data_IF_970449375521
#
_entry.id   IF_970449375521
#
_cell.length_a   1.000
_cell.length_b   1.000
_cell.length_c   1.000
_cell.angle_alpha   90.00
_cell.angle_beta   90.00
_cell.angle_gamma   90.00
#
_symmetry.space_group_name_H-M   'P 1'
#
loop_
_entity.id
_entity.type
_entity.pdbx_description
1 polymer ?
#
# COMPACT_ATOMS: atom_id res chain seq x y z
N UNK A 1 19.23 21.56 28.47
CA UNK A 1 18.49 20.53 27.96
C UNK A 1 17.26 20.60 27.23
N UNK A 2 16.81 20.67 25.75
CA UNK A 2 15.48 20.40 25.30
C UNK A 2 14.59 20.15 26.20
N UNK A 3 13.31 20.53 26.70
CA UNK A 3 12.60 19.51 26.87
C UNK A 3 11.92 18.64 26.05
N UNK A 4 12.06 17.48 26.05
CA UNK A 4 11.85 16.44 25.32
C UNK A 4 10.03 16.58 25.55
N UNK A 5 9.25 16.51 24.62
CA UNK A 5 7.52 16.32 24.48
C UNK A 5 6.79 15.82 23.38
N UNK A 6 5.63 14.84 23.69
CA UNK A 6 4.95 13.63 22.74
C UNK A 6 5.38 14.11 21.43
N UNK A 7 5.25 15.23 20.94
CA UNK A 7 5.23 15.97 19.31
C UNK A 7 6.63 15.63 19.02
N UNK A 8 7.65 15.21 20.03
CA UNK A 8 9.39 15.06 19.93
C UNK A 8 9.40 13.40 19.18
N UNK A 9 8.25 12.46 19.71
CA UNK A 9 8.39 11.18 19.31
C UNK A 9 8.73 10.84 17.81
N UNK A 10 9.75 10.53 17.66
CA UNK A 10 10.04 10.03 16.13
C UNK A 10 9.07 8.88 15.84
N UNK A 11 8.79 7.65 17.03
CA UNK A 11 8.13 6.89 16.36
C UNK A 11 6.47 6.87 16.49
N UNK A 12 5.34 6.68 15.28
CA UNK A 12 3.92 7.04 15.30
C UNK A 12 3.53 5.81 15.83
N UNK A 13 2.27 6.19 16.89
CA UNK A 13 1.72 5.45 17.58
C UNK A 13 0.87 4.28 16.82
N UNK A 14 0.37 4.86 16.07
CA UNK A 14 -0.67 4.01 15.39
C UNK A 14 0.57 2.41 14.41
N UNK A 15 1.52 3.24 14.03
CA UNK A 15 2.41 2.05 13.31
C UNK A 15 1.94 1.67 12.14
N UNK A 16 1.46 1.91 11.50
CA UNK A 16 0.01 1.69 10.52
C UNK A 16 0.38 2.56 9.25
N UNK A 17 1.02 2.24 7.90
CA UNK A 17 1.33 3.22 6.90
C UNK A 17 0.14 3.24 6.88
N UNK A 18 -0.63 4.24 5.97
CA UNK A 18 -1.71 4.52 5.28
C UNK A 18 -0.91 5.33 3.89
N UNK A 19 -1.63 4.40 2.80
CA UNK A 19 -1.26 4.95 1.17
C UNK A 19 -1.30 6.37 1.21
N UNK A 20 -0.38 7.07 1.20
CA UNK A 20 -0.45 8.38 0.61
C UNK A 20 0.38 9.57 1.74
N UNK A 21 0.63 9.00 3.00
CA UNK A 21 1.54 9.46 3.86
C UNK A 21 3.29 9.41 4.08
N UNK A 22 3.58 10.25 4.05
CA UNK A 22 5.23 10.62 4.02
C UNK A 22 5.44 8.85 4.90
N UNK A 23 6.20 8.76 4.84
CA UNK A 23 6.60 7.41 5.55
C UNK A 23 8.09 7.73 5.20
N UNK A 24 8.65 7.23 6.82
CA UNK A 24 10.19 7.38 7.49
C UNK A 24 10.52 5.92 6.53
N UNK A 25 11.07 5.55 5.74
CA UNK A 25 11.55 4.46 4.69
C UNK A 25 12.62 3.75 5.24
N UNK A 26 13.39 2.98 5.50
CA UNK A 26 15.05 2.41 5.02
C UNK A 26 15.17 1.51 3.93
N UNK A 27 15.37 2.22 2.91
CA UNK A 27 15.99 1.22 1.88
C UNK A 27 16.82 0.17 1.89
N UNK A 28 17.63 0.54 3.04
CA UNK A 28 19.06 -0.70 3.53
C UNK A 28 17.83 -2.25 3.78
N UNK A 29 16.64 -2.51 3.77
CA UNK A 29 16.30 -3.59 3.76
C UNK A 29 16.24 -4.46 2.96
N UNK A 30 16.49 -5.64 3.16
CA UNK A 30 16.73 -6.84 1.74
C UNK A 30 15.49 -6.57 0.95
N UNK A 31 14.45 -6.27 1.48
CA UNK A 31 13.01 -7.02 0.67
C UNK A 31 12.31 -5.06 0.05
N UNK A 32 13.27 -4.19 0.49
CA UNK A 32 12.95 -3.27 0.45
C UNK A 32 14.12 -3.34 -1.11
N UNK A 33 15.24 -3.33 -1.17
CA UNK A 33 16.15 -3.46 -2.26
C UNK A 33 15.70 -3.95 -3.49
N UNK A 34 14.98 -5.63 -3.20
CA UNK A 34 14.59 -6.00 -3.80
C UNK A 34 13.90 -5.93 -5.09
N UNK A 35 12.81 -4.86 -4.01
CA UNK A 35 11.58 -4.75 -4.76
C UNK A 35 12.09 -3.22 -5.94
N UNK A 36 12.78 -2.25 -5.24
CA UNK A 36 13.38 -1.55 -5.74
C UNK A 36 14.10 -1.75 -6.70
N UNK A 37 14.79 -2.94 -6.92
CA UNK A 37 15.59 -3.13 -7.99
C UNK A 37 14.52 -3.96 -9.17
N UNK A 38 13.25 -4.27 -9.15
CA UNK A 38 12.30 -4.58 -9.91
C UNK A 38 11.63 -3.60 -10.46
N UNK A 39 11.78 -2.38 -9.90
CA UNK A 39 11.27 -1.16 -10.31
C UNK A 39 11.84 -0.56 -10.98
N UNK A 40 13.25 -0.69 -10.82
CA UNK A 40 14.76 0.07 -11.67
C UNK A 40 14.79 -0.41 -12.84
N UNK A 41 14.94 -2.53 -12.89
CA UNK A 41 14.89 -2.76 -14.06
C UNK A 41 13.64 -2.94 -15.28
N UNK A 42 12.47 -2.86 -14.43
CA UNK A 42 10.97 -2.30 -14.97
C UNK A 42 11.54 -1.31 -15.76
N UNK A 43 11.32 0.32 -15.55
CA UNK A 43 12.15 1.43 -15.64
C UNK A 43 13.22 1.96 -16.96
N UNK A 44 13.85 1.24 -16.80
CA UNK A 44 15.02 0.43 -17.47
C UNK A 44 14.73 0.20 -19.04
N UNK A 45 14.28 -1.07 -18.52
CA UNK A 45 13.51 -1.76 -19.97
C UNK A 45 12.47 -1.05 -20.70
N UNK A 46 11.42 -0.30 -19.82
CA UNK A 46 10.56 0.50 -20.28
C UNK A 46 11.12 1.77 -21.74
N UNK A 47 11.91 2.35 -20.92
CA UNK A 47 12.49 2.72 -21.64
C UNK A 47 13.25 3.09 -23.30
N UNK A 48 13.46 1.85 -23.64
CA UNK A 48 14.57 1.50 -24.45
C UNK A 48 13.50 0.59 -25.53
N UNK A 49 13.12 -0.11 -24.95
CA UNK A 49 11.96 -1.40 -25.84
C UNK A 49 10.95 -1.56 -26.28
N UNK A 50 11.34 -1.69 -27.61
CA UNK A 50 9.40 -2.51 -28.07
C UNK A 50 8.86 -3.69 -27.38
N UNK A 51 9.41 -4.29 -26.40
CA UNK A 51 9.35 -5.74 -25.68
C UNK A 51 8.37 -5.52 -24.68
N UNK A 52 7.62 -6.41 -24.18
CA UNK A 52 7.08 -6.34 -23.10
C UNK A 52 7.10 -7.03 -22.25
N UNK A 53 7.87 -5.67 -21.39
CA UNK A 53 8.34 -5.91 -20.37
C UNK A 53 7.37 -5.89 -18.86
N UNK A 54 6.34 -5.41 -18.83
CA UNK A 54 5.56 -5.96 -18.20
C UNK A 54 5.51 -6.91 -16.89
N UNK A 55 4.66 -7.13 -15.81
CA UNK A 55 4.67 -8.08 -15.59
C UNK A 55 3.96 -8.13 -13.80
N UNK A 56 3.72 -9.33 -13.06
CA UNK A 56 3.55 -9.00 -11.50
C UNK A 56 4.55 -9.63 -10.62
N UNK A 57 4.92 -8.85 -9.57
CA UNK A 57 5.61 -9.11 -8.61
C UNK A 57 4.42 -9.41 -7.32
N UNK A 58 4.72 -11.06 -6.89
CA UNK A 58 4.51 -10.86 -5.28
C UNK A 58 4.85 -10.66 -4.19
N UNK A 59 4.50 -9.79 -3.24
CA UNK A 59 4.84 -9.49 -1.56
C UNK A 59 4.39 -10.42 -0.56
N UNK A 60 4.84 -11.25 -0.05
CA UNK A 60 4.45 -12.22 0.58
C UNK A 60 5.11 -11.62 2.27
N UNK A 61 3.76 -11.62 3.23
CA UNK A 61 4.31 -11.39 4.76
C UNK A 61 2.87 -11.13 5.75
N UNK A 62 3.43 -12.01 6.73
CA UNK A 62 2.60 -11.88 7.87
C UNK A 62 1.86 -10.35 8.28
N UNK A 63 0.62 -10.21 8.41
CA UNK A 63 0.11 -8.97 9.14
C UNK A 63 0.86 -8.39 10.02
N UNK A 64 1.01 -7.17 9.42
CA UNK A 64 2.29 -5.64 9.96
C UNK A 64 3.45 -6.41 10.01
N UNK A 65 4.07 -7.26 8.76
CA UNK A 65 4.88 -7.30 8.26
C UNK A 65 6.04 -5.63 7.52
N UNK A 66 4.92 -4.79 7.18
CA UNK A 66 5.19 -3.65 6.44
C UNK A 66 5.33 -3.45 5.03
N UNK A 67 4.35 -4.17 4.28
CA UNK A 67 3.66 -5.03 3.08
C UNK A 67 3.35 -3.44 2.40
N UNK A 68 2.07 -2.89 3.12
CA UNK A 68 1.81 -1.28 2.75
C UNK A 68 2.50 -0.25 2.91
N UNK A 69 3.66 -0.12 3.65
CA UNK A 69 5.00 0.69 3.97
C UNK A 69 5.62 0.50 2.79
N UNK A 70 5.78 -0.50 1.62
CA UNK A 70 6.64 -1.45 0.92
C UNK A 70 5.92 -0.57 -0.75
N UNK A 71 4.53 -1.13 -0.19
CA UNK A 71 4.17 -0.81 -1.64
C UNK A 71 3.66 1.02 -1.85
N UNK A 72 3.54 1.40 -0.63
CA UNK A 72 3.60 2.81 -0.44
C UNK A 72 4.94 3.85 -1.16
N UNK A 73 5.64 3.36 -0.72
CA UNK A 73 7.71 3.58 -0.48
C UNK A 73 7.66 3.64 -2.56
N UNK A 74 7.19 2.31 -2.86
CA UNK A 74 7.42 2.26 -4.12
C UNK A 74 6.89 3.12 -4.85
N UNK A 75 5.51 3.46 -4.92
CA UNK A 75 4.78 4.37 -5.69
C UNK A 75 5.21 5.83 -5.31
N UNK A 76 5.92 6.24 -3.86
CA UNK A 76 6.42 7.25 -3.53
C UNK A 76 7.61 7.51 -4.74
N UNK A 77 8.77 6.54 -4.68
CA UNK A 77 9.38 6.52 -5.61
C UNK A 77 9.33 6.26 -7.14
N UNK A 78 8.48 5.96 -6.90
CA UNK A 78 8.47 5.96 -9.08
C UNK A 78 8.02 7.99 -9.42
N UNK A 79 6.65 7.94 -8.51
CA UNK A 79 6.59 9.73 -8.05
C UNK A 79 7.89 10.69 -8.38
N UNK A 80 8.58 10.15 -7.61
CA UNK A 80 9.88 10.97 -7.22
C UNK A 80 10.92 10.82 -8.28
N UNK A 81 10.68 10.05 -8.89
CA UNK A 81 12.07 9.59 -10.27
C UNK A 81 12.03 10.49 -11.41
N UNK A 82 12.63 11.50 -11.50
CA UNK A 82 12.52 12.65 -12.53
C UNK A 82 12.74 12.55 -13.72
N UNK A 83 13.27 11.00 -14.05
CA UNK A 83 13.87 10.64 -15.34
C UNK A 83 12.72 10.18 -16.02
N UNK A 84 11.29 9.68 -15.32
CA UNK A 84 10.24 9.04 -15.88
C UNK A 84 9.54 9.35 -15.17
N UNK A 85 8.09 9.87 -15.68
CA UNK A 85 6.73 10.30 -14.75
C UNK A 85 5.72 9.49 -15.61
N UNK A 86 5.82 8.18 -14.63
CA UNK A 86 5.42 7.01 -14.30
C UNK A 86 3.75 7.40 -13.40
N UNK A 87 2.61 6.60 -14.13
CA UNK A 87 1.18 6.54 -13.29
C UNK A 87 1.39 5.47 -12.05
N UNK A 88 1.21 5.67 -11.01
CA UNK A 88 1.39 4.75 -9.86
C UNK A 88 -0.44 4.46 -9.44
N UNK A 89 -0.88 3.41 -9.99
CA UNK A 89 -2.22 3.16 -9.17
C UNK A 89 -1.88 2.38 -7.75
N UNK A 90 -2.70 2.88 -6.76
CA UNK A 90 -2.86 1.59 -5.56
C UNK A 90 -4.69 1.70 -5.19
N UNK A 91 -4.51 0.12 -5.25
CA UNK A 91 -5.76 -0.32 -4.57
C UNK A 91 -5.37 -1.39 -2.92
N UNK A 92 -6.92 -1.08 -2.72
CA UNK A 92 -6.57 -2.40 -1.67
C UNK A 92 -8.37 -3.06 -1.09
N UNK A 93 -7.73 -4.13 -1.16
CA UNK A 93 -8.88 -5.46 -1.59
C UNK A 93 -9.84 -5.03 -0.52
N UNK A 94 -10.68 -4.70 -0.38
CA UNK A 94 -12.12 -4.29 0.63
C UNK A 94 -13.22 -5.64 0.48
N UNK A 95 -13.45 -5.68 -0.46
CA UNK A 95 -14.24 -7.22 -0.62
C UNK A 95 -13.44 -8.40 -1.51
N UNK A 96 -14.67 -9.25 -1.80
CA UNK A 96 -14.12 -10.41 -2.99
C UNK A 96 -14.66 -10.14 -4.77
N UNK A 97 -15.17 -8.91 -4.47
CA UNK A 97 -15.82 -8.44 -6.17
C UNK A 97 -14.61 -7.62 -6.56
N UNK A 98 -14.02 -8.52 -7.95
CA UNK A 98 -13.32 -8.18 -8.48
C UNK A 98 -13.07 -6.73 -9.22
N UNK A 99 -14.42 -6.69 -9.58
CA UNK A 99 -14.77 -4.83 -10.28
C UNK A 99 -14.58 -4.17 -9.35
N UNK A 100 -15.45 -3.94 -8.10
CA UNK A 100 -14.79 -3.24 -7.12
C UNK A 100 -13.09 -2.65 -7.21
N UNK A 101 -12.50 -3.85 -7.06
CA UNK A 101 -11.00 -3.66 -7.25
C UNK A 101 -10.32 -2.60 -8.51
N UNK A 102 -11.03 -3.31 -9.78
CA UNK A 102 -10.67 -2.54 -10.78
C UNK A 102 -11.11 -1.06 -10.53
N UNK A 103 -12.37 -0.66 -10.54
CA UNK A 103 -12.79 0.73 -10.14
C UNK A 103 -12.06 1.46 -9.51
N UNK A 104 -11.58 0.93 -8.22
CA UNK A 104 -10.80 1.60 -6.95
C UNK A 104 -9.32 2.20 -7.75
N UNK A 105 -8.28 1.24 -8.43
CA UNK A 105 -7.70 1.55 -9.33
C UNK A 105 -7.99 3.00 -10.19
N UNK A 106 -9.08 2.54 -11.27
CA UNK A 106 -9.38 3.71 -12.29
C UNK A 106 -9.90 4.90 -11.41
N UNK A 107 -10.60 5.10 -10.62
CA UNK A 107 -10.50 5.97 -9.58
C UNK A 107 -9.43 6.84 -9.46
N UNK A 108 -7.90 6.10 -9.50
CA UNK A 108 -7.14 7.01 -8.55
C UNK A 108 -6.23 7.38 -9.87
N UNK A 109 -7.11 7.77 -10.92
CA UNK A 109 -6.92 8.42 -12.38
C UNK A 109 -7.72 9.94 -12.55
N UNK A 110 -6.91 10.72 -12.03
CA UNK A 110 -7.73 12.29 -12.40
C UNK A 110 -8.13 12.44 -13.66
N UNK A 111 -9.41 12.91 -14.06
CA UNK A 111 -9.54 13.10 -15.49
C UNK A 111 -8.46 13.72 -16.18
N UNK A 112 -7.73 15.07 -15.73
CA UNK A 112 -6.66 15.61 -16.01
C UNK A 112 -5.84 15.23 -17.08
N UNK A 113 -5.11 14.18 -15.84
CA UNK A 113 -3.91 12.82 -16.42
C UNK A 113 -4.43 11.85 -17.16
N UNK A 114 -6.14 11.51 -17.41
CA UNK A 114 -5.97 10.50 -18.42
C UNK A 114 -6.32 11.45 -19.99
N UNK A 115 -6.32 12.72 -19.96
CA UNK A 115 -6.30 13.85 -21.19
C UNK A 115 -5.12 13.73 -21.70
N UNK A 116 -4.07 14.13 -20.78
CA UNK A 116 -2.72 14.10 -21.12
C UNK A 116 -2.13 13.07 -21.61
N UNK A 117 -2.93 12.00 -21.22
CA UNK A 117 -2.18 10.95 -21.77
C UNK A 117 -2.74 10.38 -23.19
N UNK A 118 -3.63 10.74 -23.23
CA UNK A 118 -4.58 10.61 -24.69
C UNK A 118 -3.89 11.93 -25.63
N UNK A 119 -3.17 12.53 -25.33
CA UNK A 119 -2.71 13.62 -26.11
C UNK A 119 -1.45 13.27 -26.25
N UNK A 120 -0.43 12.80 -25.43
CA UNK A 120 0.55 12.14 -25.75
C UNK A 120 0.82 10.41 -26.60
N UNK A 121 -0.26 9.73 -26.31
CA UNK A 121 -0.22 8.71 -27.18
C UNK A 121 -0.90 9.46 -28.95
N UNK A 122 -1.72 9.89 -28.74
CA UNK A 122 -2.18 10.49 -29.84
C UNK A 122 -0.44 10.83 -30.54
N UNK A 123 0.10 11.78 -29.84
CA UNK A 123 1.54 12.53 -30.41
C UNK A 123 2.47 11.55 -30.53
N UNK A 124 2.54 10.57 -29.83
CA UNK A 124 3.51 9.24 -30.18
C UNK A 124 3.10 8.86 -31.62
N UNK A 125 1.35 8.55 -31.90
CA UNK A 125 1.20 8.32 -32.87
C UNK A 125 1.48 8.99 -34.19
N UNK A 126 1.09 10.09 -34.08
CA UNK A 126 1.65 10.92 -35.17
C UNK A 126 2.96 11.21 -35.43
N UNK A 127 3.99 11.38 -34.35
CA UNK A 127 5.60 11.11 -34.93
C UNK A 127 5.72 9.62 -35.79
N UNK A 128 5.09 8.64 -35.05
CA UNK A 128 5.56 7.14 -36.06
C UNK A 128 4.73 7.31 -37.22
N UNK A 129 3.88 7.75 -37.45
CA UNK A 129 3.14 7.89 -38.88
C UNK A 129 4.14 8.81 -39.52
N UNK A 130 4.49 10.26 -39.12
CA UNK A 130 5.30 11.14 -39.89
C UNK A 130 6.58 10.59 -40.44
N UNK A 131 7.35 9.79 -39.23
CA UNK A 131 8.42 8.72 -39.72
C UNK A 131 8.49 7.79 -40.77
N UNK A 132 7.19 7.21 -40.67
CA UNK A 132 6.72 6.02 -41.99
C UNK A 132 6.53 6.23 -43.22
N UNK A 133 5.92 7.88 -43.10
CA UNK A 133 5.91 8.46 -44.49
C UNK A 133 7.20 8.95 -45.39
N UNK A 134 8.38 9.20 -44.54
CA UNK A 134 9.44 9.45 -44.88
C UNK A 134 8.98 11.00 -45.36
N UNK A 135 8.00 11.61 -44.24
CA UNK A 135 7.86 13.25 -44.84
C UNK A 135 8.43 13.59 -44.06
N UNK A 136 9.43 14.38 -44.73
CA UNK A 136 10.85 15.05 -44.43
C UNK A 136 10.92 15.00 -42.75
N UNK A 137 12.19 14.60 -42.13
CA UNK A 137 12.63 14.55 -40.95
C UNK A 137 12.29 15.70 -39.94
N UNK A 138 12.41 16.99 -40.44
CA UNK A 138 12.09 18.22 -40.11
C UNK A 138 10.38 18.30 -39.82
N UNK A 139 9.45 17.21 -39.76
CA UNK A 139 8.17 17.12 -39.11
C UNK A 139 8.03 16.86 -37.98
N UNK A 140 8.30 15.63 -38.01
CA UNK A 140 8.97 14.49 -36.96
C UNK A 140 9.69 15.49 -35.74
N UNK A 141 10.46 15.96 -35.73
CA UNK A 141 11.23 16.70 -35.06
C UNK A 141 10.29 18.28 -35.08
N UNK A 142 9.64 18.39 -35.77
CA UNK A 142 8.76 19.80 -35.04
C UNK A 142 7.50 19.29 -33.69
N UNK A 143 7.76 18.00 -33.95
CA UNK A 143 6.52 17.54 -33.30
C UNK A 143 6.56 16.89 -31.73
N UNK A 144 7.67 17.95 -31.06
CA UNK A 144 8.35 17.82 -29.39
C UNK A 144 7.40 17.84 -28.42
N UNK A 145 6.26 18.48 -28.83
CA UNK A 145 5.32 18.63 -27.58
C UNK A 145 4.51 18.38 -27.28
N UNK A 146 3.17 17.96 -26.37
CA UNK A 146 1.99 18.10 -26.88
C UNK A 146 0.83 19.39 -27.48
N UNK A 147 1.51 20.49 -27.05
CA UNK A 147 1.13 21.89 -27.42
C UNK A 147 1.42 21.92 -28.88
N UNK A 148 2.36 21.31 -30.20
CA UNK A 148 2.49 20.99 -31.12
C UNK A 148 1.73 20.68 -31.77
N UNK A 149 0.20 19.39 -31.50
CA UNK A 149 -0.70 19.25 -31.84
C UNK A 149 -2.02 20.03 -31.73
N UNK A 150 -1.76 21.20 -31.20
CA UNK A 150 -2.91 22.49 -31.51
C UNK A 150 -2.13 23.52 -32.62
N UNK A 151 -1.34 23.12 -32.47
CA UNK A 151 -0.14 24.30 -33.99
C UNK A 151 -0.81 23.86 -35.46
N UNK A 152 -0.73 22.33 -35.72
CA UNK A 152 -1.06 21.93 -36.97
C UNK A 152 -2.29 22.55 -37.61
N UNK A 153 -3.40 23.18 -37.01
CA UNK A 153 -4.24 23.05 -38.09
C UNK A 153 -4.57 23.79 -39.28
N UNK A 154 -3.26 24.93 -39.30
CA UNK A 154 -3.43 25.35 -40.28
C UNK A 154 -1.95 24.83 -41.68
N UNK A 155 -1.13 24.47 -40.64
CA UNK A 155 0.00 24.17 -41.89
C UNK A 155 0.27 22.72 -42.40
N UNK A 156 0.14 21.61 -41.39
CA UNK A 156 0.01 20.49 -41.30
C UNK A 156 -0.80 19.46 -41.84
N UNK A 157 -0.78 18.86 -42.54
CA UNK A 157 -1.93 17.64 -42.95
C UNK A 157 -2.46 16.53 -42.29
N UNK A 158 -1.98 17.13 -40.70
CA UNK A 158 -2.42 15.90 -39.73
C UNK A 158 -3.85 16.04 -39.12
N UNK A 159 -4.53 15.43 -39.52
CA UNK A 159 -6.20 15.04 -39.33
C UNK A 159 -6.16 14.38 -37.77
N UNK A 160 -6.52 15.28 -37.05
CA UNK A 160 -6.63 14.94 -35.87
C UNK A 160 -7.59 13.25 -35.39
N UNK A 161 -9.06 14.08 -36.46
CA UNK A 161 -10.11 12.89 -36.28
C UNK A 161 -9.62 11.66 -37.07
N UNK A 162 -8.89 11.77 -37.87
CA UNK A 162 -8.26 10.51 -38.37
C UNK A 162 -6.62 9.65 -37.53
N UNK A 163 -6.46 10.71 -36.53
CA UNK A 163 -5.06 10.13 -35.61
C UNK A 163 -5.95 9.34 -34.18
N UNK A 164 -7.24 10.07 -34.40
CA UNK A 164 -8.46 9.38 -32.92
C UNK A 164 -9.05 8.05 -33.66
N UNK A 165 -9.24 8.43 -34.61
CA UNK A 165 -9.92 7.19 -35.20
C UNK A 165 -9.06 6.08 -35.11
N UNK A 166 -7.60 6.36 -35.64
CA UNK A 166 -6.52 5.17 -35.70
C UNK A 166 -6.30 4.68 -34.41
N UNK A 167 -5.76 5.70 -32.90
CA UNK A 167 -5.72 5.39 -31.81
C UNK A 167 -7.09 4.05 -31.11
N UNK A 168 -7.93 5.01 -31.77
CA UNK A 168 -9.05 3.59 -31.18
C UNK A 168 -9.19 2.63 -32.14
N UNK A 169 -8.94 1.97 -32.99
CA UNK A 169 -8.09 0.45 -33.65
C UNK A 169 -7.16 0.31 -33.38
N UNK A 170 -6.13 1.06 -32.86
CA UNK A 170 -4.92 0.54 -31.97
C UNK A 170 -5.19 -0.14 -30.73
N UNK A 171 -6.00 0.85 -29.90
CA UNK A 171 -6.37 0.17 -28.41
C UNK A 171 -6.96 -1.08 -28.46
N UNK A 172 -8.34 -0.82 -29.42
CA UNK A 172 -9.39 -1.67 -29.91
C UNK A 172 -8.62 -3.06 -30.26
N UNK A 173 -7.72 -3.27 -31.51
CA UNK A 173 -6.46 -4.70 -31.50
C UNK A 173 -6.03 -4.98 -30.32
N UNK A 174 -5.44 -4.54 -29.76
CA UNK A 174 -4.64 -4.86 -28.36
C UNK A 174 -5.70 -5.78 -27.29
N UNK A 175 -6.63 -5.24 -27.35
CA UNK A 175 -7.64 -5.29 -26.17
C UNK A 175 -8.85 -6.19 -26.26
N UNK A 176 -8.80 -5.94 -27.44
CA UNK A 176 -10.58 -6.77 -27.80
C UNK A 176 -11.90 -5.89 -27.66
N UNK A 177 -11.12 -4.23 -27.17
CA UNK A 177 -12.46 -3.51 -26.38
C UNK A 177 -12.91 -2.07 -27.65
N UNK A 178 -12.97 -2.73 -28.45
CA UNK A 178 -13.06 -1.39 -29.56
C UNK A 178 -14.08 -0.08 -28.78
N UNK A 179 -15.43 -0.31 -28.36
CA UNK A 179 -16.77 0.30 -27.20
C UNK A 179 -15.53 0.70 -26.44
N UNK A 180 -14.70 0.30 -25.54
CA UNK A 180 -14.00 1.12 -24.62
C UNK A 180 -13.26 1.84 -24.74
N UNK A 181 -12.63 1.38 -25.99
CA UNK A 181 -11.37 2.84 -26.41
C UNK A 181 -12.07 4.03 -26.97
N UNK A 182 -13.13 3.77 -27.89
CA UNK A 182 -13.97 4.55 -28.30
C UNK A 182 -14.30 5.61 -27.00
N UNK A 183 -14.84 5.51 -25.96
CA UNK A 183 -15.19 6.39 -24.77
C UNK A 183 -14.20 6.97 -24.31
N UNK A 184 -12.97 5.80 -24.00
CA UNK A 184 -11.86 6.26 -23.57
C UNK A 184 -11.36 7.76 -24.25
N UNK A 185 -11.26 7.85 -25.33
CA UNK A 185 -10.84 8.87 -26.22
C UNK A 185 -12.14 10.16 -26.25
N UNK A 186 -13.31 9.88 -25.58
CA UNK A 186 -14.14 11.01 -25.55
C UNK A 186 -13.98 11.48 -24.19
N UNK A 187 -13.31 11.12 -23.22
CA UNK A 187 -12.85 11.96 -22.40
C UNK A 187 -12.55 13.27 -22.44
N UNK A 188 -11.54 13.90 -23.26
CA UNK A 188 -11.61 15.07 -23.40
C UNK A 188 -12.63 15.84 -24.14
N UNK A 189 -13.34 15.45 -24.09
CA UNK A 189 -14.34 16.18 -25.35
C UNK A 189 -15.07 17.15 -24.06
N UNK A 190 -15.43 18.12 -24.68
CA UNK A 190 -16.87 19.28 -23.57
C UNK A 190 -18.12 18.69 -23.18
N UNK A 191 -18.52 17.98 -23.88
CA UNK A 191 -19.91 17.73 -24.01
C UNK A 191 -20.17 16.52 -23.15
N UNK A 192 -19.42 15.21 -23.35
CA UNK A 192 -19.66 13.83 -23.06
C UNK A 192 -18.61 13.60 -22.09
N UNK A 193 -16.93 14.59 -21.70
CA UNK A 193 -16.09 13.57 -21.49
C UNK A 193 -16.72 13.76 -19.83
N UNK A 194 -17.21 14.45 -19.19
CA UNK A 194 -17.64 14.34 -17.60
C UNK A 194 -17.93 12.72 -17.60
N UNK A 195 -18.92 12.49 -18.63
CA UNK A 195 -19.67 10.87 -18.75
C UNK A 195 -19.08 9.80 -19.14
N UNK A 196 -18.31 10.25 -20.01
CA UNK A 196 -17.06 8.98 -20.64
C UNK A 196 -15.77 8.69 -19.34
N UNK A 197 -15.53 10.04 -18.36
CA UNK A 197 -15.15 9.12 -17.28
C UNK A 197 -15.49 8.80 -16.58
N UNK A 198 -17.04 8.60 -15.91
CA UNK A 198 -17.95 8.26 -14.79
C UNK A 198 -17.93 6.92 -15.45
N UNK A 199 -17.89 6.59 -16.87
CA UNK A 199 -18.37 5.57 -17.27
C UNK A 199 -17.33 4.55 -16.67
N UNK A 200 -15.64 5.04 -17.26
CA UNK A 200 -14.78 4.10 -17.55
C UNK A 200 -14.21 4.24 -15.70
N UNK A 201 -14.75 4.82 -14.83
CA UNK A 201 -14.11 4.55 -13.86
C UNK A 201 -15.39 4.28 -12.66
N UNK A 202 -16.53 3.28 -13.46
CA UNK A 202 -17.57 2.61 -12.43
C UNK A 202 -18.59 3.87 -11.82
N UNK A 203 -18.29 5.09 -12.43
CA UNK A 203 -19.31 5.88 -11.11
C UNK A 203 -20.57 5.97 -11.82
N UNK A 204 -20.74 5.18 -12.79
CA UNK A 204 -22.60 5.25 -13.33
C UNK A 204 -22.45 6.77 -14.21
N UNK A 205 -23.18 6.73 -15.42
CA UNK A 205 -24.08 7.48 -16.38
C UNK A 205 -25.26 7.74 -16.31
N UNK A 206 -26.20 9.01 -16.29
CA UNK A 206 -27.56 8.95 -16.17
C UNK A 206 -28.26 8.81 -17.78
N UNK A 207 -27.06 8.77 -18.80
CA UNK A 207 -27.63 8.56 -20.24
C UNK A 207 -26.50 7.63 -20.56
N UNK A 208 -26.05 6.77 -20.92
CA UNK A 208 -25.42 6.02 -21.19
C UNK A 208 -25.54 5.79 -22.55
N UNK A 209 -26.91 5.82 -23.07
CA UNK A 209 -27.00 6.11 -24.93
C UNK A 209 -26.61 7.32 -25.46
N UNK A 210 -25.84 8.21 -24.76
CA UNK A 210 -25.10 9.49 -25.37
C UNK A 210 -23.56 8.92 -25.42
N UNK A 211 -23.56 8.01 -24.94
CA UNK A 211 -22.21 7.58 -25.05
C UNK A 211 -22.11 6.41 -26.10
N UNK A 212 -22.95 6.22 -27.12
CA UNK A 212 -23.45 5.43 -27.25
C UNK A 212 -22.93 3.27 -27.25
N UNK A 213 -23.56 3.87 -25.83
CA UNK A 213 -23.41 2.51 -25.07
C UNK A 213 -24.61 2.17 -24.82
N UNK A 214 -24.80 0.23 -24.27
CA UNK A 214 -26.09 0.25 -24.12
C UNK A 214 -26.27 -0.72 -22.73
N UNK A 215 -24.81 -0.49 -22.24
CA UNK A 215 -24.80 -0.86 -20.49
C UNK A 215 -24.31 0.35 -19.77
N UNK A 216 -25.04 0.45 -18.43
CA UNK A 216 -24.37 1.07 -17.89
C UNK A 216 -22.91 0.68 -16.87
N UNK A 217 -22.23 0.97 -16.72
CA UNK A 217 -21.18 0.35 -16.12
C UNK A 217 -21.29 -0.40 -14.51
N UNK A 218 -22.05 0.37 -14.07
CA UNK A 218 -22.90 -0.20 -13.32
C UNK A 218 -24.58 -0.24 -12.75
N UNK A 219 -24.39 -1.33 -13.38
CA UNK A 219 -25.78 -2.48 -13.06
C UNK A 219 -27.47 -1.79 -12.97
N UNK A 220 -27.45 -0.60 -13.49
CA UNK A 220 -28.91 0.05 -13.41
C UNK A 220 -29.76 -0.06 -14.71
N UNK A 221 -30.01 -1.76 -15.03
CA UNK A 221 -30.66 -1.79 -15.83
C UNK A 221 -30.42 -3.25 -15.98
N UNK A 222 -31.24 -4.28 -16.81
CA UNK A 222 -31.41 -6.09 -17.04
C UNK A 222 -29.98 -6.30 -16.76
N UNK A 223 -29.66 -7.14 -15.55
CA UNK A 223 -28.26 -6.88 -15.16
C UNK A 223 -27.63 -7.68 -15.74
N UNK A 224 -26.28 -7.27 -16.32
CA UNK A 224 -25.66 -8.40 -17.14
C UNK A 224 -24.96 -9.46 -15.26
N UNK A 225 -24.86 -10.61 -16.07
CA UNK A 225 -24.22 -11.15 -14.89
C UNK A 225 -23.07 -11.25 -14.35
N UNK A 226 -22.91 -11.04 -12.80
CA UNK A 226 -21.62 -11.01 -12.27
C UNK A 226 -20.20 -10.98 -13.16
N UNK A 227 -20.21 -12.42 -13.92
CA UNK A 227 -18.79 -12.38 -14.60
C UNK A 227 -18.66 -11.29 -15.95
N UNK A 228 -19.74 -11.07 -16.40
CA UNK A 228 -19.67 -9.50 -17.29
C UNK A 228 -19.14 -8.39 -16.99
N UNK A 229 -19.98 -8.27 -15.67
CA UNK A 229 -19.23 -6.96 -14.96
C UNK A 229 -18.11 -7.27 -14.46
N UNK A 230 -17.93 -8.20 -14.02
CA UNK A 230 -16.33 -8.33 -14.02
C UNK A 230 -14.90 -8.39 -14.81
N UNK A 231 -15.57 -8.76 -15.72
CA UNK A 231 -14.84 -8.94 -17.22
C UNK A 231 -14.44 -7.56 -17.94
N UNK A 232 -15.83 -6.64 -17.98
CA UNK A 232 -16.25 -5.41 -18.41
C UNK A 232 -14.84 -4.49 -17.70
N UNK A 233 -14.61 -4.78 -16.45
CA UNK A 233 -14.30 -4.00 -15.58
C UNK A 233 -12.32 -3.99 -15.76
N UNK A 234 -11.96 -5.21 -15.72
CA UNK A 234 -10.34 -5.95 -16.12
C UNK A 234 -10.14 -5.39 -17.58
N UNK A 235 -11.51 -5.86 -18.73
CA UNK A 235 -10.72 -4.64 -19.99
C UNK A 235 -10.77 -2.92 -20.01
N UNK A 236 -11.73 -2.79 -19.07
CA UNK A 236 -11.24 -0.98 -19.17
C UNK A 236 -9.93 -0.79 -18.35
N UNK A 237 -9.51 -1.44 -17.45
CA UNK A 237 -8.31 -1.26 -16.64
C UNK A 237 -7.36 -1.61 -17.79
N UNK A 238 -7.46 -2.89 -18.87
CA UNK A 238 -6.73 -2.79 -19.47
C UNK A 238 -6.95 -2.23 -21.18
N UNK A 239 -7.15 -1.23 -21.22
CA UNK A 239 -7.30 -0.29 -22.34
C UNK A 239 -6.89 1.07 -21.79
N UNK A 240 -6.89 1.17 -20.62
CA UNK A 240 -5.95 2.30 -19.81
C UNK A 240 -4.89 2.05 -19.77
N UNK A 241 -4.19 0.74 -19.35
CA UNK A 241 -2.73 0.20 -19.52
C UNK A 241 -2.15 0.34 -20.96
N UNK A 242 -3.04 -0.26 -22.35
CA UNK A 242 -2.87 0.07 -22.71
C UNK A 242 -2.32 1.61 -24.05
N UNK A 243 -2.80 2.54 -23.43
CA UNK A 243 -3.13 3.72 -23.53
C UNK A 243 -1.57 4.38 -22.45
N UNK A 244 -1.21 3.51 -21.33
CA UNK A 244 -0.32 3.75 -21.03
C UNK A 244 1.16 3.45 -21.55
N UNK A 245 1.21 2.19 -22.68
CA UNK A 245 1.83 2.22 -23.21
C UNK A 245 2.30 2.61 -24.82
N UNK A 246 1.36 3.35 -24.70
CA UNK A 246 1.20 3.88 -26.50
C UNK A 246 1.58 5.50 -26.38
N UNK A 247 0.91 5.99 -25.07
CA UNK A 247 1.66 7.08 -24.41
C UNK A 247 3.30 7.00 -24.47
N UNK A 248 3.89 5.43 -23.75
CA UNK A 248 5.85 5.38 -23.54
C UNK A 248 5.25 6.09 -22.12
N UNK A 249 4.57 5.55 -20.90
CA UNK A 249 4.45 6.22 -19.29
C UNK A 249 4.14 4.99 -19.11
N UNK A 250 5.09 4.94 -18.14
CA UNK A 250 5.27 3.75 -17.20
C UNK A 250 4.31 3.60 -16.42
N UNK A 251 3.44 2.19 -16.67
CA UNK A 251 2.26 2.01 -15.68
C UNK A 251 2.90 0.99 -14.18
N UNK A 252 2.70 1.36 -13.56
CA UNK A 252 2.65 0.72 -11.68
C UNK A 252 1.62 0.68 -11.34
N UNK A 253 0.75 -0.49 -10.73
CA UNK A 253 0.20 -0.93 -10.29
C UNK A 253 0.12 -1.69 -8.91
N UNK A 254 -0.31 -1.25 -7.61
CA UNK A 254 0.23 -1.67 -6.20
C UNK A 254 -1.07 -2.26 -5.67
N UNK A 255 -1.57 -3.57 -5.57
CA UNK A 255 -2.30 -4.18 -5.00
C UNK A 255 -2.30 -4.72 -3.32
N UNK A 256 -3.15 -4.28 -2.50
CA UNK A 256 -2.54 -4.85 -1.23
C UNK A 256 -3.79 -5.73 -1.17
N UNK A 257 -4.10 -6.30 0.48
CA UNK A 257 -4.46 -7.26 0.66
C UNK A 257 -5.42 -8.59 0.15
N UNK A 258 -4.32 -9.17 -0.73
CA UNK A 258 -4.72 -10.25 -1.66
C UNK A 258 -5.54 -11.64 -0.91
N UNK A 259 -5.45 -11.00 0.16
CA UNK A 259 -6.14 -12.32 1.32
C UNK A 259 -7.85 -12.10 1.13
N UNK A 260 -7.98 -10.80 1.06
CA UNK A 260 -9.90 -10.35 1.17
C UNK A 260 -10.21 -10.67 -0.23
N UNK A 261 -9.58 -10.11 -1.12
CA UNK A 261 -10.17 -10.93 -2.31
C UNK A 261 -10.15 -12.43 -2.61
N UNK A 262 -9.62 -13.29 -2.18
CA UNK A 262 -9.60 -14.12 -1.86
C UNK A 262 -10.59 -15.61 -0.56
N UNK A 263 -10.95 -14.27 -0.20
CA UNK A 263 -11.64 -14.62 1.43
C UNK A 263 -13.07 -15.08 1.37
N UNK A 264 -13.40 -15.47 0.28
CA UNK A 264 -15.07 -16.21 -0.02
C UNK A 264 -14.82 -17.59 0.45
N UNK A 265 -15.82 -18.62 1.27
CA UNK A 265 -15.46 -19.62 1.55
C UNK A 265 -16.48 -20.45 0.35
N UNK A 266 -17.11 -19.62 -0.50
CA UNK A 266 -17.70 -20.49 -2.01
C UNK A 266 -16.84 -20.92 -2.93
N UNK A 267 -16.19 -22.42 -3.18
CA UNK A 267 -15.21 -22.69 -3.84
C UNK A 267 -15.43 -22.11 -5.53
N UNK A 268 -16.77 -22.21 -6.09
CA UNK A 268 -17.10 -21.84 -7.40
C UNK A 268 -16.78 -20.04 -7.63
N UNK A 269 -16.99 -19.31 -6.26
CA UNK A 269 -16.58 -18.11 -6.71
C UNK A 269 -14.76 -17.89 -6.32
N UNK A 270 -14.08 -18.37 -5.32
CA UNK A 270 -12.89 -18.98 -5.29
C UNK A 270 -11.98 -19.05 -6.68
N UNK A 271 -12.55 -19.84 -7.22
CA UNK A 271 -12.14 -20.50 -8.89
C UNK A 271 -12.03 -19.54 -9.75
N UNK A 272 -13.48 -18.26 -9.86
CA UNK A 272 -14.42 -17.36 -10.33
C UNK A 272 -12.86 -15.97 -10.07
N UNK A 273 -12.92 -15.46 -8.79
CA UNK A 273 -11.77 -14.89 -8.45
C UNK A 273 -10.48 -14.79 -9.17
N UNK A 274 -9.76 -16.10 -8.60
CA UNK A 274 -8.90 -16.85 -9.30
C UNK A 274 -8.41 -16.55 -10.53
N UNK A 275 -9.55 -17.22 -11.47
CA UNK A 275 -9.24 -16.78 -12.82
C UNK A 275 -9.07 -15.80 -13.67
N UNK A 276 -10.16 -14.77 -12.53
CA UNK A 276 -10.17 -13.20 -13.04
C UNK A 276 -8.68 -12.60 -12.52
N UNK A 277 -7.67 -13.00 -11.38
CA UNK A 277 -6.67 -12.29 -10.91
C UNK A 277 -5.80 -12.76 -11.40
N UNK A 278 -6.18 -14.06 -13.16
CA UNK A 278 -5.23 -14.22 -13.57
C UNK A 278 -5.03 -13.71 -14.82
N UNK A 279 -6.24 -13.20 -15.01
CA UNK A 279 -6.79 -13.02 -16.10
C UNK A 279 -6.38 -11.22 -16.25
N UNK A 280 -6.42 -10.81 -15.21
CA UNK A 280 -6.18 -9.39 -15.16
C UNK A 280 -4.29 -9.38 -14.60
N UNK A 281 -3.44 -9.79 -14.52
CA UNK A 281 -1.98 -9.76 -14.34
C UNK A 281 -1.88 -10.43 -16.00
N UNK A 282 -2.35 -10.95 -16.22
CA UNK A 282 -1.87 -11.34 -18.14
C UNK A 282 -2.07 -10.09 -18.94
N UNK A 283 -3.20 -9.93 -18.70
CA UNK A 283 -3.57 -8.26 -19.62
C UNK A 283 -3.06 -7.17 -19.19
N UNK A 284 -2.83 -7.57 -17.95
CA UNK A 284 -1.64 -5.98 -17.31
C UNK A 284 -0.38 -6.00 -18.24
N UNK A 285 0.24 -7.03 -17.84
CA UNK A 285 1.47 -7.25 -18.36
C UNK A 285 1.90 -7.63 -19.83
N UNK A 286 0.61 -7.72 -20.70
CA UNK A 286 1.01 -7.96 -22.28
C UNK A 286 0.79 -6.37 -22.21
N UNK A 287 0.11 -5.60 -21.77
CA UNK A 287 0.39 -3.82 -21.97
C UNK A 287 1.61 -3.33 -21.23
N UNK A 288 2.71 -4.41 -20.59
CA UNK A 288 3.88 -3.53 -20.42
C UNK A 288 3.53 -3.00 -18.66
N UNK A 289 2.58 -2.86 -18.27
CA UNK A 289 2.52 -2.76 -16.78
C UNK A 289 2.96 -3.57 -16.14
N UNK A 290 3.64 -2.98 -14.90
CA UNK A 290 4.22 -3.83 -13.68
C UNK A 290 2.96 -3.43 -12.52
N UNK A 291 2.93 -4.83 -11.72
CA UNK A 291 2.03 -4.96 -10.91
C UNK A 291 2.65 -5.64 -9.32
N UNK A 292 2.16 -4.90 -8.05
CA UNK A 292 3.17 -5.64 -7.17
C UNK A 292 2.00 -6.08 -6.39
N UNK A 293 1.84 -6.95 -6.28
CA UNK A 293 0.50 -7.60 -5.17
C UNK A 293 1.28 -8.00 -3.49
N UNK A 294 0.50 -7.79 -2.64
CA UNK A 294 0.82 -7.96 -1.48
C UNK A 294 -0.46 -8.55 -0.81
N UNK A 295 -0.01 -9.71 -0.32
CA UNK A 295 -1.06 -10.66 0.39
C UNK A 295 -0.18 -11.41 1.81
N UNK A 296 -0.95 -11.78 2.60
CA UNK A 296 -0.30 -12.93 3.69
C UNK A 296 -0.13 -14.64 3.16
N UNK A 297 0.76 -15.24 3.67
CA UNK A 297 1.47 -16.42 3.47
C UNK A 297 -0.15 -17.86 2.73
N UNK A 298 -0.74 -17.39 3.42
CA UNK A 298 -2.50 -18.29 3.28
C UNK A 298 -3.10 -17.73 1.96
N UNK A 299 -3.16 -16.76 1.65
CA UNK A 299 -3.59 -16.23 0.32
C UNK A 299 -2.85 -16.49 -0.63
N UNK A 300 -1.31 -16.80 -0.98
CA UNK A 300 -0.68 -16.68 -1.66
C UNK A 300 -0.49 -18.85 -1.80
N UNK A 301 -0.74 -19.45 -0.81
CA UNK A 301 -0.38 -20.62 -0.55
C UNK A 301 -1.97 -21.54 -1.24
N UNK A 302 -3.44 -20.75 -1.38
CA UNK A 302 -4.61 -21.09 -1.86
C UNK A 302 -4.15 -20.58 -3.17
N UNK A 303 -3.44 -19.58 -3.81
CA UNK A 303 -3.90 -19.26 -4.89
C UNK A 303 -3.13 -20.41 -6.22
N UNK A 304 -3.95 -20.18 -7.42
CA UNK A 304 -4.47 -20.91 -8.15
C UNK A 304 -2.37 -21.31 -8.75
N UNK A 305 -1.34 -22.33 -9.07
CA UNK A 305 -0.21 -22.45 -9.64
C UNK A 305 -0.02 -22.34 -10.43
N UNK A 306 -1.44 -21.62 -11.37
CA UNK A 306 -1.86 -20.99 -12.78
C UNK A 306 -1.12 -19.80 -12.76
N UNK A 307 -2.19 -18.70 -11.50
CA UNK A 307 -1.49 -17.42 -11.41
C UNK A 307 -0.13 -17.09 -10.63
N UNK A 308 0.56 -17.71 -9.50
CA UNK A 308 1.77 -17.76 -9.58
C UNK A 308 2.86 -18.05 -10.78
N UNK A 309 2.43 -18.96 -12.10
CA UNK A 309 3.40 -18.79 -12.62
C UNK A 309 3.46 -17.99 -14.11
N UNK A 310 2.54 -16.77 -13.40
CA UNK A 310 2.51 -15.44 -14.10
C UNK A 310 3.24 -14.42 -13.59
N UNK A 311 3.94 -14.24 -12.19
CA UNK A 311 4.61 -14.11 -11.61
C UNK A 311 5.69 -13.83 -12.07
N UNK A 312 6.56 -12.60 -12.62
CA UNK A 312 7.97 -12.26 -13.02
C UNK A 312 8.67 -13.27 -11.96
N UNK A 313 8.62 -13.25 -10.76
CA UNK A 313 9.36 -13.94 -9.99
C UNK A 313 9.09 -15.22 -9.41
N UNK A 314 9.31 -16.56 -10.01
CA UNK A 314 8.91 -17.36 -9.10
C UNK A 314 8.72 -17.61 -7.56
N UNK A 315 10.12 -17.14 -6.91
CA UNK A 315 10.17 -16.69 -5.33
C UNK A 315 8.95 -15.28 -5.10
N UNK A 316 8.15 -15.25 -4.16
CA UNK A 316 7.67 -13.96 -3.73
C UNK A 316 8.56 -13.17 -3.19
N UNK A 317 8.79 -12.36 -3.05
CA UNK A 317 9.76 -10.62 -2.09
C UNK A 317 8.65 -11.07 -1.00
N UNK A 318 9.60 -11.51 0.09
CA UNK A 318 9.50 -11.92 1.52
C UNK A 318 9.61 -10.40 2.27
N UNK A 319 8.30 -10.53 2.66
CA UNK A 319 7.95 -8.75 3.43
C UNK A 319 7.77 -9.21 4.80
N UNK A 320 8.63 -8.63 5.66
CA UNK A 320 8.88 -8.85 7.82
C UNK A 320 9.80 -9.81 7.76
N UNK A 321 9.37 -10.01 9.03
CA UNK A 321 10.62 -11.02 9.92
C UNK A 321 11.90 -10.79 9.76
N UNK A 322 12.27 -9.30 10.31
CA UNK A 322 13.10 -8.51 10.30
C UNK A 322 14.68 -9.03 11.06
N UNK A 323 15.51 -9.51 10.62
CA UNK A 323 16.92 -9.71 11.44
C UNK A 323 16.30 -8.50 12.80
N UNK A 324 17.58 -9.45 13.63
CA UNK A 324 18.25 -8.17 14.97
C UNK A 324 18.73 -6.76 14.03
N UNK A 325 19.30 -7.05 13.14
CA UNK A 325 20.32 -5.94 12.65
C UNK A 325 19.40 -5.15 11.42
N UNK A 326 18.42 -5.73 10.84
CA UNK A 326 17.36 -4.62 9.89
C UNK A 326 15.90 -4.19 11.07
N UNK A 327 16.25 -5.30 12.09
CA UNK A 327 15.43 -3.66 13.77
C UNK A 327 16.11 -2.48 13.98
N UNK A 328 17.34 -2.89 13.59
CA UNK A 328 18.42 -1.56 14.00
C UNK A 328 18.65 -0.66 13.22
N UNK A 329 18.37 -1.21 11.70
CA UNK A 329 18.45 -0.40 10.90
C UNK A 329 16.69 0.43 10.45
N UNK A 330 16.25 -0.31 10.83
CA UNK A 330 14.20 0.64 10.70
C UNK A 330 14.65 1.59 12.22
N UNK A 331 15.20 1.19 13.52
CA UNK A 331 14.72 2.30 14.66
C UNK A 331 15.38 3.01 14.00
N UNK A 332 17.10 3.33 13.48
CA UNK A 332 17.69 4.33 13.15
C UNK A 332 17.38 4.88 12.15
N UNK A 333 16.16 4.76 11.14
CA UNK A 333 16.00 5.26 9.92
C UNK A 333 15.26 6.78 11.08
N UNK A 334 14.15 6.29 11.75
CA UNK A 334 13.38 7.27 12.76
C UNK A 334 14.07 7.59 13.14
N UNK A 335 14.81 7.44 14.03
CA UNK A 335 15.79 8.16 14.64
C UNK A 335 16.40 9.60 13.75
N UNK A 336 16.94 8.91 12.79
CA UNK A 336 17.65 10.30 11.93
C UNK A 336 17.33 11.45 12.08
N UNK A 337 15.90 11.29 11.51
CA UNK A 337 15.25 12.84 11.85
C UNK A 337 15.17 13.48 13.12
N UNK A 338 15.43 12.71 14.07
CA UNK A 338 15.88 13.43 15.22
C UNK A 338 16.96 13.24 16.02
N UNK A 339 18.57 14.02 15.59
CA UNK A 339 19.37 13.48 16.70
C UNK A 339 20.11 13.94 17.47
N UNK A 340 19.31 14.51 18.27
CA UNK A 340 19.24 14.84 19.56
C UNK A 340 18.78 13.99 20.34
N UNK A 341 18.07 12.62 20.26
CA UNK A 341 17.65 11.80 21.05
C UNK A 341 18.36 10.95 20.76
N UNK A 342 18.32 10.48 22.33
CA UNK A 342 18.94 8.86 22.55
C UNK A 342 18.97 7.35 21.78
N UNK A 343 20.28 7.21 21.16
CA UNK A 343 20.09 6.17 19.91
C UNK A 343 19.46 4.59 20.85
N UNK A 344 19.30 4.01 20.21
CA UNK A 344 19.14 2.71 21.15
C UNK A 344 20.18 1.97 21.11
N UNK A 345 20.67 1.10 22.09
CA UNK A 345 21.83 0.06 22.25
C UNK A 345 21.42 -0.73 21.57
N UNK A 346 22.64 -2.35 21.11
CA UNK A 346 22.39 -3.29 21.04
C UNK A 346 21.63 -4.07 21.43
N UNK A 347 21.94 -4.22 23.08
CA UNK A 347 20.93 -4.68 23.92
C UNK A 347 19.78 -4.48 23.88
N UNK A 348 19.37 -2.91 24.20
CA UNK A 348 18.24 -2.61 23.72
C UNK A 348 17.32 -3.17 22.48
N UNK A 349 18.03 -3.00 21.08
CA UNK A 349 17.18 -3.84 19.83
C UNK A 349 17.19 -4.67 20.04
N UNK A 350 18.30 -5.89 20.65
CA UNK A 350 17.76 -6.96 20.74
C UNK A 350 16.66 -7.42 21.52
N UNK A 351 16.43 -6.98 22.34
CA UNK A 351 15.11 -6.99 23.23
C UNK A 351 13.83 -6.54 22.28
N UNK A 352 13.61 -5.43 21.93
CA UNK A 352 12.78 -5.04 21.09
C UNK A 352 12.58 -5.93 19.89
N UNK A 353 13.62 -6.66 19.40
CA UNK A 353 13.27 -7.61 18.18
C UNK A 353 12.73 -8.83 18.96
N UNK A 354 13.19 -9.48 19.94
CA UNK A 354 12.99 -10.59 20.75
C UNK A 354 11.14 -10.43 20.81
N UNK A 355 11.06 -9.34 21.55
CA UNK A 355 9.73 -8.56 21.86
C UNK A 355 8.69 -9.05 20.76
N UNK A 356 9.02 -8.37 19.22
CA UNK A 356 8.34 -7.74 18.49
C UNK A 356 8.24 -8.68 17.77
N UNK A 357 9.28 -9.69 18.15
CA UNK A 357 8.87 -11.46 16.78
C UNK A 357 9.70 -10.77 15.47
N UNK A 358 10.49 -9.81 15.43
CA UNK A 358 10.71 -9.23 13.84
C UNK A 358 9.93 -8.44 13.32
N UNK A 359 8.53 -8.43 13.79
CA UNK A 359 7.27 -7.23 13.09
C UNK A 359 7.56 -6.41 13.20
N UNK A 360 8.14 -5.25 11.96
CA UNK A 360 8.31 -4.18 12.31
C UNK A 360 7.23 -3.47 13.03
N UNK A 361 5.83 -3.23 12.74
CA UNK A 361 4.95 -2.65 13.37
C UNK A 361 4.91 -2.88 14.72
N UNK A 362 5.62 -4.29 15.19
CA UNK A 362 5.40 -3.89 16.54
C UNK A 362 6.86 -3.54 17.50
N UNK A 363 8.19 -3.70 16.70
CA UNK A 363 8.77 -3.13 16.73
C UNK A 363 8.89 -1.52 17.07
N UNK A 364 8.00 -1.02 16.34
CA UNK A 364 7.93 0.83 16.04
C UNK A 364 6.75 0.90 17.36
N UNK A 365 6.21 -0.08 17.68
CA UNK A 365 4.93 0.46 18.97
C UNK A 365 5.41 0.12 19.91
N UNK A 366 6.44 -0.52 20.37
CA UNK A 366 7.29 -1.08 21.79
C UNK A 366 8.18 0.47 21.50
N UNK A 367 9.09 0.73 20.43
CA UNK A 367 9.85 2.14 20.43
C UNK A 367 9.20 3.07 21.21
N UNK A 368 7.78 3.16 20.29
CA UNK A 368 6.89 4.23 20.63
C UNK A 368 6.48 4.43 21.91
N UNK A 369 6.37 3.18 22.67
CA UNK A 369 6.15 3.38 23.91
C UNK A 369 7.08 3.11 24.94
N UNK A 370 8.15 3.17 24.68
CA UNK A 370 9.70 3.27 25.28
C UNK A 370 10.02 4.77 25.75
N UNK A 371 9.87 5.24 24.60
CA UNK A 371 9.98 6.98 24.21
C UNK A 371 8.88 7.39 24.86
N UNK A 372 7.94 7.33 25.16
CA UNK A 372 6.55 8.09 25.77
C UNK A 372 7.26 7.95 26.80
N UNK A 373 7.50 7.02 27.53
CA UNK A 373 8.26 6.29 29.24
C UNK A 373 9.27 7.22 29.24
N UNK A 374 10.20 7.13 28.75
CA UNK A 374 11.38 8.33 28.80
C UNK A 374 10.99 9.89 28.84
N UNK A 375 9.99 10.38 28.32
CA UNK A 375 9.93 11.55 28.64
C UNK A 375 8.78 11.86 29.22
N UNK A 376 8.31 10.62 30.37
CA UNK A 376 7.41 11.13 31.15
C UNK A 376 5.99 11.16 30.90
N UNK A 377 5.48 11.01 29.86
CA UNK A 377 4.26 11.17 29.10
C UNK A 377 2.99 10.17 29.65
N UNK A 378 2.14 10.58 29.80
CA UNK A 378 1.40 8.82 30.17
C UNK A 378 0.95 8.58 28.74
N UNK A 379 1.41 7.36 29.24
CA UNK A 379 1.19 5.96 27.65
C UNK A 379 -0.15 5.99 27.68
N UNK A 380 -0.45 6.35 26.32
CA UNK A 380 -1.54 6.36 25.70
C UNK A 380 -2.56 5.19 26.12
N UNK A 381 -3.70 5.07 26.83
CA UNK A 381 -4.52 4.10 27.23
C UNK A 381 -4.53 3.20 26.10
N UNK A 382 -4.20 1.74 25.77
CA UNK A 382 -4.99 1.18 24.35
C UNK A 382 -6.35 0.96 24.42
N UNK A 383 -7.24 1.92 23.55
CA UNK A 383 -8.50 1.81 23.24
C UNK A 383 -8.76 0.87 22.30
N UNK A 384 -8.69 -0.48 23.10
CA UNK A 384 -10.05 -1.05 22.67
C UNK A 384 -11.06 -1.75 23.59
N UNK A 385 -11.86 -1.98 22.69
CA UNK A 385 -12.79 -3.08 23.01
C UNK A 385 -12.92 -3.61 24.82
N UNK A 386 -13.83 -3.16 25.57
CA UNK A 386 -14.77 -4.21 26.55
C UNK A 386 -13.60 -4.66 27.74
N UNK A 387 -13.57 -3.82 28.93
CA UNK A 387 -12.93 -3.95 30.00
C UNK A 387 -11.94 -2.68 30.63
N UNK A 388 -12.85 -1.51 31.44
CA UNK A 388 -12.28 -0.34 31.50
C UNK A 388 -11.61 -0.39 32.64
N UNK A 389 -10.29 -0.51 32.85
CA UNK A 389 -9.04 0.08 34.17
C UNK A 389 -9.70 1.50 33.94
N UNK A 390 -9.99 1.98 35.00
CA UNK A 390 -10.05 3.64 34.66
C UNK A 390 -8.79 4.30 35.93
N UNK A 391 -8.18 3.81 36.71
CA UNK A 391 -6.56 4.21 37.59
C UNK A 391 -6.25 3.93 38.43
N UNK A 392 -4.69 4.42 38.25
CA UNK A 392 -3.57 4.02 38.90
C UNK A 392 -3.31 5.10 40.13
N UNK A 393 -3.44 4.76 41.31
CA UNK A 393 -3.10 5.90 42.40
C UNK A 393 -2.25 5.03 43.70
N UNK A 394 -1.61 6.23 44.12
CA UNK A 394 -0.61 5.65 44.98
C UNK A 394 -1.46 6.22 46.36
N UNK A 395 -1.67 5.55 47.62
CA UNK A 395 -1.74 6.02 49.11
C UNK A 395 -0.57 6.68 49.68
N UNK A 396 -0.67 7.80 50.00
CA UNK A 396 0.15 8.43 50.55
C UNK A 396 0.32 8.50 52.06
N UNK A 397 -1.05 7.62 52.84
CA UNK A 397 -0.62 7.23 54.22
C UNK A 397 -0.59 5.81 54.50
N UNK A 398 0.03 4.78 53.58
CA UNK A 398 0.91 3.54 53.82
C UNK A 398 1.97 3.82 53.88
N UNK A 399 2.65 3.13 55.28
CA UNK A 399 3.94 3.26 55.54
C UNK A 399 4.83 2.02 54.59
N UNK A 400 4.17 1.73 53.17
CA UNK A 400 5.13 1.66 52.24
C UNK A 400 4.14 1.69 50.80
N UNK A 401 4.73 1.77 49.71
CA UNK A 401 3.64 2.32 48.73
C UNK A 401 2.76 0.84 48.31
N UNK A 402 1.75 1.01 48.05
CA UNK A 402 1.10 -0.10 48.23
C UNK A 402 0.35 0.22 47.17
N UNK A 403 -0.14 -0.46 45.72
CA UNK A 403 -0.80 -0.11 44.48
C UNK A 403 -2.16 -0.66 45.08
N UNK A 404 -3.50 -0.09 44.69
CA UNK A 404 -4.80 -0.59 44.64
C UNK A 404 -4.94 -0.36 42.80
N UNK A 405 -6.41 -1.27 42.40
CA UNK A 405 -6.71 -1.08 41.53
C UNK A 405 -8.15 -0.78 41.53
N UNK A 406 -8.97 0.00 40.62
CA UNK A 406 -10.32 0.47 41.25
C UNK A 406 -11.20 0.15 39.92
N UNK A 407 -12.12 -0.40 39.85
CA UNK A 407 -12.97 -1.69 39.11
C UNK A 407 -14.19 -1.14 38.98
N UNK A 408 -14.32 0.26 37.83
CA UNK A 408 -16.23 0.10 38.06
C UNK A 408 -16.92 -1.10 37.36
N UNK A 409 -17.98 -1.77 38.06
CA UNK A 409 -18.53 -2.87 37.47
C UNK A 409 -20.37 -1.94 37.59
N UNK A 410 -20.95 -2.59 36.82
CA UNK A 410 -22.43 -2.26 36.86
C UNK A 410 -23.48 -2.25 38.13
N UNK A 411 -22.63 -2.61 39.51
CA UNK A 411 -23.06 -2.23 40.41
C UNK A 411 -22.33 -1.07 41.28
N UNK A 412 -21.29 -0.53 40.90
CA UNK A 412 -20.66 0.09 41.55
C UNK A 412 -19.25 0.61 41.48
N UNK A 413 -18.34 1.04 42.51
CA UNK A 413 -17.29 0.86 41.86
C UNK A 413 -16.21 0.32 43.19
N UNK A 414 -15.19 -0.89 42.59
CA UNK A 414 -14.91 -1.76 43.80
C UNK A 414 -13.27 -1.48 43.97
N UNK A 415 -12.69 -1.36 45.24
CA UNK A 415 -11.47 -1.15 45.27
C UNK A 415 -10.56 -2.61 46.02
N UNK A 416 -10.12 -2.76 44.37
CA UNK A 416 -9.04 -4.01 45.10
C UNK A 416 -7.77 -4.02 45.19
N UNK A 417 -7.56 -4.35 46.45
CA UNK A 417 -5.81 -4.91 47.09
C UNK A 417 -5.61 -6.18 46.34
N UNK A 418 -4.24 -5.83 45.56
CA UNK A 418 -4.02 -7.18 44.37
C UNK A 418 -2.90 -8.12 45.65
N UNK A 419 -3.52 -8.89 46.40
CA UNK A 419 -3.44 -10.16 46.72
C UNK A 419 -4.06 -11.18 46.24
N UNK A 420 -4.25 -12.68 45.88
CA UNK A 420 -4.67 -13.83 45.73
C UNK A 420 -6.05 -13.82 44.50
N UNK A 421 -6.00 -15.46 44.37
CA UNK A 421 -5.83 -15.76 42.91
C UNK A 421 -7.62 -15.75 42.15
N UNK A 422 -8.01 -15.77 41.20
CA UNK A 422 -9.37 -15.79 40.53
C UNK A 422 -8.59 -16.06 39.31
N UNK A 423 -9.48 -17.54 38.42
CA UNK A 423 -8.68 -18.24 37.28
C UNK A 423 -10.48 -18.26 36.88
N UNK A 424 -10.87 -17.52 35.69
CA UNK A 424 -11.40 -18.12 34.74
C UNK A 424 -10.30 -18.25 33.07
N UNK A 425 -10.09 -19.10 32.61
CA UNK A 425 -9.97 -19.30 30.63
C UNK A 425 -10.52 -18.65 30.21
N UNK A 426 -9.75 -18.00 29.42
CA UNK A 426 -10.19 -17.89 27.43
C UNK A 426 -9.53 -17.67 27.06
N UNK A 427 -9.49 -18.39 25.69
CA UNK A 427 -8.70 -18.57 24.55
C UNK A 427 -7.60 -17.04 24.03
N UNK A 428 -6.94 -17.67 22.90
CA UNK A 428 -6.10 -16.52 21.93
C UNK A 428 -6.56 -15.39 21.84
N UNK A 429 -6.09 -13.85 21.98
CA UNK A 429 -6.25 -12.78 21.36
C UNK A 429 -5.66 -11.74 22.39
N UNK A 430 -4.21 -11.19 21.82
CA UNK A 430 -3.89 -10.00 22.17
C UNK A 430 -2.80 -9.96 22.78
N UNK A 431 -1.57 -9.60 22.76
CA UNK A 431 -0.56 -9.42 24.09
C UNK A 431 -1.11 -8.41 24.68
N UNK A 432 -1.59 -8.37 25.75
CA UNK A 432 -1.81 -7.01 27.07
C UNK A 432 -0.68 -6.91 27.51
N UNK A 433 0.32 -6.13 27.64
CA UNK A 433 1.31 -5.52 28.56
C UNK A 433 1.21 -4.80 29.68
N UNK A 434 0.70 -5.69 30.09
CA UNK A 434 0.58 -5.41 32.28
C UNK A 434 1.66 -5.09 32.71
N UNK A 435 2.75 -5.04 32.68
CA UNK A 435 3.79 -5.38 33.31
C UNK A 435 4.83 -4.20 33.47
N UNK A 436 5.21 -4.07 34.74
CA UNK A 436 6.59 -3.34 35.19
C UNK A 436 7.89 -3.07 33.97
N UNK A 437 8.18 -2.27 33.16
CA UNK A 437 9.15 -2.62 32.58
C UNK A 437 10.66 -1.21 33.15
N UNK A 438 11.56 -1.62 33.49
CA UNK A 438 12.86 -1.34 33.56
C UNK A 438 13.81 -0.77 32.52
N UNK A 439 13.83 0.73 32.23
CA UNK A 439 14.73 0.93 31.41
C UNK A 439 16.07 1.49 31.87
N UNK A 440 16.58 0.85 31.28
CA UNK A 440 18.75 1.39 31.41
C UNK A 440 19.31 2.01 30.63
N UNK A 441 19.72 3.13 31.46
CA UNK A 441 20.37 3.62 30.54
C UNK A 441 21.81 3.86 30.38
N UNK A 442 22.86 3.82 29.23
CA UNK A 442 24.55 3.66 29.30
C UNK A 442 24.56 5.39 29.90
N UNK A 443 26.57 5.43 29.65
CA UNK A 443 26.91 6.29 30.16
C UNK A 443 27.17 7.58 29.49
N UNK A 444 26.96 6.58 28.01
CA UNK A 444 26.88 7.35 27.01
C UNK A 444 25.18 8.17 26.75
N UNK A 445 23.90 7.97 27.60
CA UNK A 445 23.05 8.24 27.65
C UNK A 445 22.34 7.38 26.65
N UNK A 446 22.71 6.19 26.18
CA UNK A 446 21.71 5.04 25.17
C UNK A 446 20.91 4.12 25.75
N UNK A 447 20.23 3.64 25.13
CA UNK A 447 19.12 2.93 26.18
C UNK A 447 19.95 1.66 25.95
N UNK A 448 20.64 1.01 26.96
CA UNK A 448 21.08 -0.62 26.87
C UNK A 448 20.70 -1.62 27.53
N UNK A 449 19.26 -1.24 28.13
CA UNK A 449 18.68 -2.53 28.49
C UNK A 449 17.29 -2.80 29.06
N UNK A 450 16.45 -3.46 28.86
CA UNK A 450 14.73 -2.87 28.84
C UNK A 450 14.69 -4.56 29.41
N UNK A 451 14.42 -4.22 31.19
CA UNK A 451 13.80 -4.94 31.71
C UNK A 451 12.30 -5.30 32.20
N UNK A 452 12.00 -7.15 31.43
CA UNK A 452 10.97 -6.94 32.26
C UNK A 452 10.42 -7.11 33.74
N UNK A 453 9.84 -6.87 34.38
CA UNK A 453 9.88 -7.18 35.72
C UNK A 453 8.76 -8.18 36.10
N UNK A 454 9.20 -8.97 36.44
CA UNK A 454 8.28 -10.00 36.75
C UNK A 454 7.25 -9.51 37.69
N UNK A 455 5.84 -9.62 38.26
CA UNK A 455 5.23 -9.48 38.89
C UNK A 455 5.46 -9.88 40.29
N UNK A 456 5.74 -8.85 41.35
CA UNK A 456 6.60 -8.77 42.65
C UNK A 456 5.62 -10.38 43.42
N UNK A 457 5.21 -10.74 42.91
CA UNK A 457 4.50 -12.32 43.31
C UNK A 457 5.48 -13.48 42.84
N UNK A 458 5.99 -13.89 41.84
CA UNK A 458 6.68 -14.19 41.03
C UNK A 458 8.44 -14.38 41.50
N UNK A 459 9.08 -13.15 42.42
CA UNK A 459 10.03 -12.99 42.68
C UNK A 459 10.21 -13.73 44.53
N UNK A 460 11.35 -14.49 44.45
CA UNK A 460 11.90 -15.00 45.49
C UNK A 460 12.46 -13.63 46.63
N UNK A 461 11.85 -14.04 47.58
CA UNK A 461 11.98 -12.62 48.84
C UNK A 461 13.16 -12.43 48.44
N UNK A 462 14.74 -12.86 48.41
CA UNK A 462 15.57 -12.63 47.71
C UNK A 462 15.93 -11.96 46.61
N UNK A 463 14.61 -12.14 45.59
CA UNK A 463 15.11 -10.97 44.27
C UNK A 463 14.18 -9.67 44.53
N UNK A 464 13.34 -9.95 45.55
CA UNK A 464 12.48 -8.88 45.43
C UNK A 464 13.33 -7.58 46.88
N UNK A 465 14.42 -8.00 47.84
CA UNK A 465 15.48 -7.11 48.23
C UNK A 465 16.42 -6.46 47.45
N UNK A 466 16.89 -7.28 46.31
CA UNK A 466 18.03 -6.72 45.21
C UNK A 466 16.88 -5.76 44.56
N UNK A 467 15.39 -6.29 43.84
CA UNK A 467 15.61 -4.94 43.15
C UNK A 467 15.01 -3.61 44.13
N UNK A 468 15.21 -3.35 45.16
CA UNK A 468 14.66 -2.30 46.29
C UNK A 468 15.71 -1.34 46.30
N UNK A 469 17.12 -2.40 45.96
CA UNK A 469 18.60 -1.24 46.38
C UNK A 469 18.78 -1.15 44.82
#
# INVERSE_FOLDING_TARGET
MQQLTAASNPFPIEAVSTYGSANITCTALHHMDAAQNELRQYLEAHSVDTTRYGGAIGLRGIPGAGKTHLLTWLGTTLRQTRTFCGTVLYAKCDSSAFSALCYQLMMGLERPLLIELIQLALLNLARRKARAAKVTESLADRLESIDALAIPRTEININLEQLRHELVGELGDRTGALETARILLDVPDATLGADAYRWITGLGVDNPAQLGVTQSARGAGEHPGPLELEAAAITALETIAALHHLAGVPFVVLLDQLEVLLSTPDHAAYQMVSSLTKKFVEQLSRQSALTFIAGIPEAWNRQMRDASARIRQRDHIHVGGLSCDETALVLNAYMKERPHLPDFGDSAVRQIHQLSGGSPREALRIAHNLFARIVGLPTPTAARSTGKVMAFGFDDDAPTETFYVEIETGSGREKHLANGPVVPSFERDGIDIGDTIKIELGTDGRIVAIHRVAPAETLSAAQRTALAT
#
